data_IF_010545965177
#
_entry.id   IF_010545965177
#
_cell.length_a   1.000
_cell.length_b   1.000
_cell.length_c   1.000
_cell.angle_alpha   90.00
_cell.angle_beta   90.00
_cell.angle_gamma   90.00
#
_symmetry.space_group_name_H-M   'P 1'
#
loop_
_entity.id
_entity.type
_entity.pdbx_description
1 polymer ?
#
# COMPACT_ATOMS: atom_id res chain seq x y z
N UNK A 1 -86.17 -14.27 24.83
CA UNK A 1 -84.99 -13.19 24.89
C UNK A 1 -85.13 -13.04 26.50
N UNK A 2 -84.13 -13.73 27.56
CA UNK A 2 -84.20 -13.12 28.59
C UNK A 2 -81.97 -14.40 29.22
N UNK A 3 -81.25 -13.30 29.49
CA UNK A 3 -80.34 -13.79 29.92
C UNK A 3 -80.42 -15.33 30.96
N UNK A 4 -79.72 -16.24 30.94
CA UNK A 4 -78.93 -16.94 32.29
C UNK A 4 -77.62 -17.17 32.13
N UNK A 5 -77.02 -17.05 33.01
CA UNK A 5 -75.32 -17.20 33.22
C UNK A 5 -75.44 -17.99 34.47
N UNK A 6 -74.74 -19.13 34.20
CA UNK A 6 -74.13 -19.53 35.40
C UNK A 6 -72.72 -20.96 35.53
N UNK A 7 -72.05 -20.83 36.03
CA UNK A 7 -71.15 -21.78 36.79
C UNK A 7 -70.50 -22.81 36.10
N UNK A 8 -68.98 -23.03 35.62
CA UNK A 8 -68.00 -23.65 35.99
C UNK A 8 -68.32 -24.85 37.47
N UNK A 9 -67.88 -26.09 36.95
CA UNK A 9 -67.25 -27.03 37.89
C UNK A 9 -66.86 -28.39 37.05
N UNK A 10 -65.34 -28.56 36.55
CA UNK A 10 -64.02 -28.79 36.96
C UNK A 10 -63.92 -30.59 37.43
N UNK A 11 -63.29 -31.07 36.90
CA UNK A 11 -62.39 -32.47 37.00
C UNK A 11 -62.78 -33.66 37.31
N UNK A 12 -62.13 -34.27 37.01
CA UNK A 12 -61.07 -35.14 36.73
C UNK A 12 -61.15 -36.53 35.75
N UNK A 13 -60.29 -36.67 34.95
CA UNK A 13 -59.12 -37.04 34.90
C UNK A 13 -59.37 -39.03 34.61
N UNK A 14 -57.75 -39.44 34.14
CA UNK A 14 -56.99 -38.50 33.50
C UNK A 14 -56.61 -40.53 32.60
N UNK A 15 -56.20 -40.58 31.27
CA UNK A 15 -55.27 -41.17 30.92
C UNK A 15 -54.90 -40.23 29.58
N UNK A 16 -53.72 -39.67 29.92
CA UNK A 16 -52.74 -38.65 29.21
C UNK A 16 -51.87 -40.06 28.47
N UNK A 17 -52.37 -40.44 27.32
CA UNK A 17 -51.71 -41.03 26.05
C UNK A 17 -50.71 -39.39 25.54
N UNK A 18 -49.22 -39.20 25.78
CA UNK A 18 -48.98 -38.72 25.35
C UNK A 18 -48.52 -38.69 23.56
N UNK A 19 -49.16 -38.07 23.08
CA UNK A 19 -48.87 -37.27 21.81
C UNK A 19 -47.56 -36.78 21.61
N UNK A 20 -47.02 -36.55 20.70
CA UNK A 20 -45.43 -35.96 20.42
C UNK A 20 -46.85 -34.67 19.39
N UNK A 21 -46.65 -33.52 20.53
CA UNK A 21 -46.90 -31.92 19.97
C UNK A 21 -47.26 -32.11 18.38
N UNK A 22 -47.89 -32.01 17.76
CA UNK A 22 -48.28 -31.45 16.34
C UNK A 22 -47.62 -30.27 16.53
N UNK A 23 -46.20 -29.78 16.44
CA UNK A 23 -45.79 -28.55 16.44
C UNK A 23 -45.74 -27.67 15.36
N UNK A 24 -45.91 -26.47 15.26
CA UNK A 24 -45.87 -25.78 13.93
C UNK A 24 -44.60 -25.83 13.44
N UNK A 25 -44.31 -26.26 12.27
CA UNK A 25 -43.10 -26.52 11.70
C UNK A 25 -42.37 -25.16 11.87
N UNK A 26 -40.81 -25.47 11.99
CA UNK A 26 -40.08 -24.14 12.36
C UNK A 26 -39.74 -23.63 11.21
N UNK A 27 -39.39 -22.90 11.45
CA UNK A 27 -38.93 -22.08 10.05
C UNK A 27 -37.37 -21.16 10.11
N UNK A 28 -36.58 -20.63 8.91
CA UNK A 28 -35.68 -20.39 8.94
C UNK A 28 -35.62 -18.72 8.23
N UNK A 29 -35.07 -17.90 8.88
CA UNK A 29 -34.86 -16.65 8.89
C UNK A 29 -33.74 -15.98 8.31
N UNK A 30 -32.68 -15.16 7.40
CA UNK A 30 -31.92 -14.70 7.18
C UNK A 30 -31.95 -13.30 7.63
N UNK A 31 -30.65 -13.33 8.95
CA UNK A 31 -30.19 -11.82 9.14
C UNK A 31 -28.84 -11.57 8.79
N UNK A 32 -28.87 -10.25 8.42
CA UNK A 32 -27.55 -9.70 7.96
C UNK A 32 -26.98 -8.52 9.15
N UNK A 33 -25.71 -9.16 9.49
CA UNK A 33 -24.31 -8.25 10.31
C UNK A 33 -24.46 -7.05 9.07
N UNK A 34 -24.01 -7.12 8.26
CA UNK A 34 -23.94 -6.02 7.23
C UNK A 34 -24.43 -6.16 5.61
N UNK A 35 -25.73 -5.25 5.60
CA UNK A 35 -26.45 -5.35 4.65
C UNK A 35 -26.01 -5.15 3.11
N UNK A 36 -24.64 -4.39 3.05
CA UNK A 36 -23.79 -3.92 2.10
C UNK A 36 -23.83 -5.11 1.13
N UNK A 37 -23.66 -5.46 -0.18
CA UNK A 37 -23.72 -6.66 -0.80
C UNK A 37 -24.39 -7.50 -1.19
N UNK A 38 -25.78 -7.47 -0.38
CA UNK A 38 -27.41 -8.30 -0.42
C UNK A 38 -27.97 -7.83 -1.67
N UNK A 39 -28.18 -8.41 -2.96
CA UNK A 39 -29.41 -8.19 -3.55
C UNK A 39 -30.80 -8.98 -3.28
N UNK A 40 -32.28 -8.37 -3.73
CA UNK A 40 -33.33 -8.73 -3.42
C UNK A 40 -33.87 -8.70 -4.67
N UNK A 41 -34.57 -10.16 -5.23
CA UNK A 41 -35.84 -9.50 -6.09
C UNK A 41 -36.91 -10.46 -5.53
N UNK A 42 -38.32 -9.77 -5.42
CA UNK A 42 -39.55 -10.09 -5.13
C UNK A 42 -39.92 -10.47 -3.86
N UNK A 43 -38.71 -9.91 -3.06
CA UNK A 43 -38.73 -9.77 -1.60
C UNK A 43 -38.16 -11.00 -1.15
N UNK A 44 -37.48 -11.86 -1.94
CA UNK A 44 -36.57 -12.68 -1.39
C UNK A 44 -35.20 -12.66 -2.02
N UNK A 45 -34.17 -13.15 -1.40
CA UNK A 45 -32.86 -12.91 -1.35
C UNK A 45 -32.25 -13.47 -2.68
N UNK A 46 -31.66 -12.96 -3.91
CA UNK A 46 -31.05 -13.36 -5.20
C UNK A 46 -29.66 -13.86 -4.87
N UNK A 47 -28.77 -12.89 -4.54
CA UNK A 47 -27.67 -13.31 -4.35
C UNK A 47 -27.08 -12.11 -3.39
N UNK A 48 -25.84 -12.95 -2.35
CA UNK A 48 -24.75 -11.45 -1.88
C UNK A 48 -23.74 -12.46 -2.16
N UNK A 49 -22.83 -10.86 -1.72
CA UNK A 49 -21.22 -11.00 -1.91
C UNK A 49 -20.87 -11.96 -1.11
N UNK A 50 -19.24 -12.58 -1.08
CA UNK A 50 -18.53 -13.23 -0.33
C UNK A 50 -17.94 -11.98 0.60
N UNK A 51 -16.64 -12.32 1.41
CA UNK A 51 -16.59 -12.01 2.43
C UNK A 51 -17.59 -11.08 3.55
N UNK A 52 -18.86 -11.66 3.33
CA UNK A 52 -19.95 -11.31 5.02
C UNK A 52 -20.04 -12.52 5.72
N UNK A 53 -20.72 -12.06 7.05
CA UNK A 53 -21.05 -12.73 7.88
C UNK A 53 -22.55 -13.69 7.51
N UNK A 54 -23.35 -13.84 7.66
CA UNK A 54 -24.53 -14.27 7.66
C UNK A 54 -25.28 -14.84 8.54
N UNK A 55 -26.01 -14.29 9.54
CA UNK A 55 -26.79 -15.00 10.34
C UNK A 55 -28.05 -15.91 9.88
N UNK A 56 -28.44 -16.91 10.05
CA UNK A 56 -29.71 -18.02 10.17
C UNK A 56 -30.46 -18.73 11.17
N UNK A 57 -31.79 -17.54 11.27
CA UNK A 57 -32.77 -17.80 12.68
C UNK A 57 -33.49 -19.13 12.47
N UNK A 58 -33.71 -19.10 13.58
CA UNK A 58 -34.69 -20.50 13.68
C UNK A 58 -35.96 -19.79 14.49
N UNK A 59 -37.15 -19.88 13.78
CA UNK A 59 -38.61 -19.35 14.36
C UNK A 59 -38.79 -20.56 14.47
N UNK A 60 -39.78 -20.58 15.69
CA UNK A 60 -40.96 -21.50 16.27
C UNK A 60 -40.51 -22.69 16.65
N UNK A 61 -39.17 -22.84 16.97
CA UNK A 61 -38.57 -24.07 17.46
C UNK A 61 -38.01 -24.11 18.98
N UNK A 62 -38.52 -24.73 19.71
CA UNK A 62 -37.63 -24.71 21.44
C UNK A 62 -37.06 -25.12 21.26
N UNK A 63 -35.88 -24.49 22.05
CA UNK A 63 -34.54 -24.29 22.94
C UNK A 63 -34.28 -25.52 23.05
N UNK A 64 -34.85 -26.70 23.31
CA UNK A 64 -34.49 -27.87 24.26
C UNK A 64 -34.17 -28.63 23.27
N UNK A 65 -34.64 -28.27 21.90
CA UNK A 65 -34.76 -29.37 20.20
C UNK A 65 -33.54 -29.10 19.85
N UNK A 66 -32.41 -30.02 19.35
CA UNK A 66 -31.87 -29.99 18.74
C UNK A 66 -31.46 -29.53 17.46
N UNK A 67 -30.54 -29.42 16.71
CA UNK A 67 -30.41 -28.93 15.15
C UNK A 67 -29.21 -29.64 15.08
N UNK A 68 -29.06 -30.32 13.46
CA UNK A 68 -28.19 -30.72 12.97
C UNK A 68 -28.08 -29.78 11.87
N UNK A 69 -27.30 -28.90 11.57
CA UNK A 69 -26.54 -27.72 10.74
C UNK A 69 -26.02 -28.95 9.99
N UNK A 70 -26.10 -28.72 8.27
CA UNK A 70 -25.81 -28.58 7.34
C UNK A 70 -25.82 -27.73 6.42
N UNK A 71 -23.99 -27.19 5.79
CA UNK A 71 -24.24 -26.64 4.27
C UNK A 71 -23.13 -26.90 3.72
N UNK A 72 -23.78 -26.19 2.34
CA UNK A 72 -23.50 -26.70 1.31
C UNK A 72 -22.97 -25.54 0.33
N UNK A 73 -21.57 -25.79 -0.53
CA UNK A 73 -21.63 -24.95 -2.06
C UNK A 73 -21.78 -25.84 -2.62
N UNK A 74 -22.01 -25.56 -3.94
CA UNK A 74 -22.33 -26.15 -5.40
C UNK A 74 -22.60 -27.60 -4.98
N UNK A 75 -23.47 -27.93 -3.93
CA UNK A 75 -23.34 -29.37 -3.23
C UNK A 75 -22.15 -30.05 -2.76
N UNK A 76 -20.93 -29.81 -2.66
CA UNK A 76 -20.04 -30.10 -1.71
C UNK A 76 -20.19 -29.29 -0.45
N UNK A 77 -19.95 -30.27 0.61
CA UNK A 77 -19.99 -29.56 2.33
C UNK A 77 -19.00 -28.93 2.64
N UNK A 78 -19.47 -27.85 3.43
CA UNK A 78 -18.90 -26.78 3.96
C UNK A 78 -18.73 -26.60 4.79
N UNK A 79 -19.35 -27.90 5.93
CA UNK A 79 -19.78 -27.09 7.43
C UNK A 79 -18.92 -27.02 8.51
N UNK A 80 -17.88 -27.19 8.09
CA UNK A 80 -16.81 -27.10 8.72
C UNK A 80 -16.15 -26.17 8.72
N UNK A 81 -15.70 -26.07 7.21
CA UNK A 81 -15.09 -24.88 6.66
C UNK A 81 -15.91 -23.19 6.40
N UNK A 82 -16.61 -23.45 6.65
CA UNK A 82 -17.52 -21.84 6.67
C UNK A 82 -17.86 -21.53 8.11
N UNK A 83 -17.85 -22.65 9.03
CA UNK A 83 -18.23 -22.97 10.69
C UNK A 83 -19.89 -22.00 11.01
N UNK A 84 -20.25 -22.68 10.80
CA UNK A 84 -22.11 -22.52 11.36
C UNK A 84 -21.89 -22.75 12.57
N UNK A 85 -22.02 -21.73 13.26
CA UNK A 85 -21.69 -21.86 15.07
C UNK A 85 -23.48 -21.26 15.17
N UNK A 86 -23.76 -22.30 16.00
CA UNK A 86 -24.82 -22.56 16.75
C UNK A 86 -24.96 -20.92 17.96
N UNK A 87 -25.33 -20.20 18.09
CA UNK A 87 -25.44 -18.99 18.70
C UNK A 87 -26.50 -18.61 19.52
N UNK A 88 -26.67 -17.97 20.62
CA UNK A 88 -27.48 -17.70 21.50
C UNK A 88 -27.33 -16.19 21.85
N UNK A 89 -28.34 -15.33 21.05
CA UNK A 89 -28.03 -13.65 21.07
C UNK A 89 -28.50 -13.00 22.03
N UNK A 90 -29.16 -14.01 23.22
CA UNK A 90 -29.61 -13.06 23.98
C UNK A 90 -29.46 -12.17 24.76
N UNK A 91 -27.69 -11.97 24.91
CA UNK A 91 -26.95 -11.10 25.29
C UNK A 91 -27.06 -9.41 25.36
N UNK A 92 -27.43 -9.20 23.40
CA UNK A 92 -27.40 -8.12 22.73
C UNK A 92 -28.85 -7.76 22.55
N UNK A 93 -30.25 -8.52 23.22
CA UNK A 93 -31.34 -7.90 22.88
C UNK A 93 -32.48 -8.40 21.89
N UNK A 94 -31.77 -9.27 21.46
CA UNK A 94 -32.21 -10.04 19.91
C UNK A 94 -32.29 -11.59 20.41
N UNK A 95 -33.25 -11.82 21.21
CA UNK A 95 -33.40 -13.15 21.88
C UNK A 95 -33.75 -14.83 20.37
N UNK A 96 -33.03 -15.46 20.43
CA UNK A 96 -32.98 -16.47 19.45
C UNK A 96 -31.84 -16.97 19.16
N UNK A 97 -32.33 -18.38 18.11
CA UNK A 97 -30.87 -19.25 17.61
C UNK A 97 -30.70 -18.92 16.85
N UNK A 98 -29.46 -19.17 16.46
CA UNK A 98 -29.02 -18.31 15.14
C UNK A 98 -27.71 -19.16 14.44
N UNK A 99 -27.89 -19.71 13.65
CA UNK A 99 -26.29 -20.78 12.79
C UNK A 99 -25.81 -18.97 12.09
N UNK A 100 -25.11 -18.62 12.73
CA UNK A 100 -23.64 -18.03 12.06
C UNK A 100 -22.88 -18.72 11.21
N UNK A 101 -22.36 -18.23 10.13
CA UNK A 101 -21.58 -18.76 9.10
C UNK A 101 -20.87 -17.18 8.48
N UNK A 102 -19.66 -17.66 8.21
CA UNK A 102 -18.91 -16.51 7.31
C UNK A 102 -18.82 -17.33 5.69
N UNK A 103 -18.63 -16.17 4.77
CA UNK A 103 -18.72 -17.03 3.70
C UNK A 103 -17.25 -16.08 3.03
N UNK A 104 -15.96 -17.19 2.74
CA UNK A 104 -14.61 -16.55 2.84
C UNK A 104 -14.15 -15.90 1.06
N UNK A 105 -13.84 -14.89 1.06
CA UNK A 105 -13.47 -14.41 -0.23
C UNK A 105 -12.69 -15.70 -1.27
N UNK A 106 -13.31 -15.63 -1.98
CA UNK A 106 -13.13 -16.48 -3.83
C UNK A 106 -13.88 -17.45 -3.05
N UNK A 107 -14.94 -17.77 -2.30
CA UNK A 107 -16.28 -19.12 -2.60
C UNK A 107 -17.28 -18.33 -2.89
N UNK A 108 -17.25 -18.73 -4.31
CA UNK A 108 -19.30 -18.75 -5.46
C UNK A 108 -19.66 -19.96 -5.44
N UNK A 109 -21.11 -19.64 -5.70
CA UNK A 109 -22.14 -20.52 -6.54
C UNK A 109 -23.04 -20.44 -5.70
N UNK A 110 -23.97 -21.56 -5.41
CA UNK A 110 -24.96 -22.17 -4.98
C UNK A 110 -24.99 -22.75 -3.49
N UNK A 111 -25.28 -21.50 -2.42
CA UNK A 111 -24.84 -21.99 -0.98
C UNK A 111 -26.18 -22.71 -0.72
N UNK A 112 -26.41 -23.52 0.00
CA UNK A 112 -27.70 -23.98 0.39
C UNK A 112 -26.98 -24.89 2.02
N UNK A 113 -27.94 -23.67 3.07
CA UNK A 113 -28.26 -24.54 4.44
C UNK A 113 -29.53 -25.23 4.70
N UNK A 114 -28.95 -26.38 5.94
CA UNK A 114 -29.94 -27.29 6.14
C UNK A 114 -30.08 -27.15 7.22
N UNK A 115 -31.52 -27.16 8.42
CA UNK A 115 -31.64 -26.97 9.59
C UNK A 115 -32.43 -28.59 9.51
N UNK A 116 -32.08 -29.38 10.36
CA UNK A 116 -32.57 -30.71 10.61
C UNK A 116 -32.99 -30.75 12.07
N UNK A 117 -34.04 -30.57 12.41
CA UNK A 117 -34.88 -30.97 14.06
C UNK A 117 -35.68 -32.38 13.81
N UNK A 118 -34.91 -33.59 14.30
CA UNK A 118 -36.29 -34.35 15.09
C UNK A 118 -36.51 -35.06 12.81
N UNK A 119 -37.69 -35.26 12.94
CA UNK A 119 -38.04 -35.52 11.05
C UNK A 119 -38.20 -34.26 10.37
N UNK A 120 -37.96 -33.17 10.42
CA UNK A 120 -38.53 -32.14 9.63
C UNK A 120 -37.03 -31.59 9.26
N UNK A 121 -37.09 -30.76 8.63
CA UNK A 121 -35.87 -30.72 7.56
C UNK A 121 -36.40 -29.61 6.83
N UNK A 122 -35.29 -27.96 7.29
CA UNK A 122 -35.30 -26.86 6.64
C UNK A 122 -34.54 -26.21 5.55
N UNK A 123 -34.94 -25.95 4.99
CA UNK A 123 -33.30 -24.99 3.75
C UNK A 123 -34.22 -23.86 3.47
N UNK A 124 -32.27 -23.09 3.92
CA UNK A 124 -32.22 -21.80 3.22
C UNK A 124 -31.19 -22.02 2.21
N UNK A 125 -31.52 -21.09 0.80
CA UNK A 125 -30.56 -21.14 -0.19
C UNK A 125 -30.35 -19.80 -0.79
N UNK A 126 -29.13 -19.11 -1.72
CA UNK A 126 -29.10 -18.30 -2.25
C UNK A 126 -27.80 -18.51 -3.09
N UNK A 127 -27.54 -17.53 -3.71
CA UNK A 127 -26.23 -17.66 -4.79
C UNK A 127 -25.27 -16.96 -4.42
N UNK A 128 -24.22 -17.03 -4.18
CA UNK A 128 -22.68 -16.55 -3.44
C UNK A 128 -22.62 -16.06 -5.06
N UNK A 129 -22.12 -14.71 -4.61
CA UNK A 129 -21.14 -14.11 -5.71
C UNK A 129 -19.77 -13.71 -4.99
N UNK A 130 -18.85 -12.82 -6.17
CA UNK A 130 -17.84 -12.07 -5.98
C UNK A 130 -18.37 -10.66 -5.72
N UNK A 131 -16.81 -9.59 -4.59
CA UNK A 131 -17.85 -8.44 -4.33
C UNK A 131 -17.46 -7.49 -5.79
N UNK A 132 -18.04 -6.38 -5.81
CA UNK A 132 -18.20 -4.99 -7.00
C UNK A 132 -17.52 -5.30 -7.67
N UNK A 133 -17.46 -5.63 -9.24
CA UNK A 133 -17.72 -5.15 -10.12
C UNK A 133 -17.46 -5.33 -11.92
N UNK A 134 -17.02 -6.69 -11.45
CA UNK A 134 -16.96 -7.53 -12.97
C UNK A 134 -17.04 -8.98 -12.16
N UNK A 135 -18.05 -9.35 -13.35
CA UNK A 135 -18.89 -11.60 -13.23
C UNK A 135 -17.09 -12.08 -13.82
N UNK A 136 -16.13 -12.02 -13.57
CA UNK A 136 -15.21 -12.41 -14.87
C UNK A 136 -13.95 -13.29 -14.44
N UNK A 137 -14.56 -13.69 -12.84
CA UNK A 137 -13.42 -15.05 -12.45
C UNK A 137 -13.66 -14.99 -11.03
N UNK A 138 -13.12 -16.26 -10.28
CA UNK A 138 -13.03 -16.60 -8.83
C UNK A 138 -12.30 -15.35 -8.19
N UNK A 139 -12.60 -14.65 -7.28
CA UNK A 139 -11.99 -13.81 -6.45
C UNK A 139 -11.08 -14.52 -5.65
N UNK A 140 -9.67 -14.13 -4.92
CA UNK A 140 -9.22 -15.17 -3.88
C UNK A 140 -8.56 -13.54 -2.97
N UNK A 141 -8.50 -14.41 -1.41
CA UNK A 141 -7.77 -13.22 -1.05
C UNK A 141 -6.98 -12.13 -0.61
N UNK A 142 -5.85 -12.97 -1.37
CA UNK A 142 -4.42 -12.53 -2.03
C UNK A 142 -4.64 -11.84 -3.18
N UNK A 143 -4.25 -11.14 -3.94
CA UNK A 143 -4.22 -10.63 -5.23
C UNK A 143 -2.54 -10.42 -5.58
N UNK A 144 -2.16 -10.43 -6.80
CA UNK A 144 -0.87 -10.40 -7.16
C UNK A 144 -1.11 -9.00 -8.18
N UNK A 145 -0.57 -7.56 -8.05
CA UNK A 145 -0.58 -6.52 -8.92
C UNK A 145 0.79 -6.90 -10.15
N UNK A 146 0.02 -7.04 -11.35
CA UNK A 146 1.03 -7.28 -12.07
C UNK A 146 1.73 -6.12 -12.59
N UNK A 147 0.85 -4.83 -13.26
CA UNK A 147 1.00 -4.01 -13.50
C UNK A 147 -0.23 -2.98 -13.76
N UNK A 148 -0.13 -2.11 -13.78
CA UNK A 148 -1.44 -0.84 -13.84
C UNK A 148 -2.44 -1.65 -13.41
N UNK A 149 -3.01 -1.57 -12.39
CA UNK A 149 -4.54 -1.89 -12.38
C UNK A 149 -4.32 -3.55 -12.83
N UNK A 150 -3.80 -4.65 -13.35
CA UNK A 150 -4.27 -5.88 -13.45
C UNK A 150 -3.54 -6.80 -12.30
N UNK A 151 -4.52 -7.71 -12.41
CA UNK A 151 -4.47 -8.45 -10.67
C UNK A 151 -3.92 -10.20 -10.68
N UNK A 152 -3.68 -10.42 -10.31
CA UNK A 152 -3.54 -11.92 -10.46
C UNK A 152 -3.94 -12.54 -9.10
N UNK A 153 -5.60 -13.37 -9.13
CA UNK A 153 -5.76 -13.91 -8.01
C UNK A 153 -5.31 -14.70 -7.32
N UNK A 154 -5.30 -14.94 -6.36
CA UNK A 154 -4.27 -16.58 -5.48
C UNK A 154 -5.21 -17.03 -4.64
N UNK A 155 -5.68 -18.55 -5.28
CA UNK A 155 -6.31 -19.32 -5.09
C UNK A 155 -5.94 -19.61 -3.09
N UNK A 156 -6.95 -19.04 -2.64
CA UNK A 156 -6.78 -19.29 -0.97
C UNK A 156 -7.82 -20.24 -0.46
N UNK A 157 -6.99 -20.80 0.59
CA UNK A 157 -7.50 -21.58 1.45
C UNK A 157 -8.00 -20.92 2.62
N UNK A 158 -9.41 -21.16 3.16
CA UNK A 158 -9.68 -20.25 4.94
C UNK A 158 -9.36 -21.43 5.80
N UNK A 159 -9.16 -21.06 6.45
CA UNK A 159 -9.10 -21.74 7.97
C UNK A 159 -10.11 -21.58 9.31
N UNK A 160 -10.70 -21.79 9.21
CA UNK A 160 -11.72 -21.06 10.10
C UNK A 160 -11.79 -20.73 11.81
N UNK A 161 -11.05 -21.44 12.31
CA UNK A 161 -10.66 -21.88 13.71
C UNK A 161 -9.53 -20.61 14.07
N UNK A 162 -8.26 -20.61 13.43
CA UNK A 162 -7.33 -20.10 13.02
C UNK A 162 -7.66 -18.61 12.59
N UNK A 163 -9.14 -18.05 12.00
CA UNK A 163 -9.68 -17.38 11.12
C UNK A 163 -8.16 -16.49 10.26
N UNK A 164 -7.68 -17.64 9.80
CA UNK A 164 -6.64 -17.52 8.61
C UNK A 164 -6.67 -17.74 7.35
N UNK A 165 -6.73 -17.06 6.64
CA UNK A 165 -6.28 -17.28 5.07
C UNK A 165 -4.86 -17.51 4.68
N UNK A 166 -4.70 -18.82 3.78
CA UNK A 166 -3.61 -19.32 3.21
C UNK A 166 -3.49 -20.11 2.04
N UNK A 167 -2.24 -19.06 0.97
CA UNK A 167 -2.16 -19.49 -0.11
C UNK A 167 -0.41 -19.88 -0.87
N UNK A 168 -0.22 -20.34 -1.44
CA UNK A 168 0.70 -20.86 -2.00
C UNK A 168 1.07 -19.81 -3.49
N UNK A 169 2.30 -19.44 -2.99
CA UNK A 169 2.74 -18.51 -4.14
C UNK A 169 3.20 -19.28 -5.23
N UNK A 170 2.64 -18.83 -6.30
CA UNK A 170 3.32 -19.67 -7.69
C UNK A 170 4.75 -19.29 -7.97
N UNK A 171 5.54 -20.44 -8.26
CA UNK A 171 6.79 -20.66 -8.02
C UNK A 171 7.02 -19.11 -9.34
N UNK A 172 6.14 -19.44 -10.86
CA UNK A 172 6.85 -18.60 -11.54
C UNK A 172 4.93 -17.61 -12.15
N UNK A 173 5.02 -16.20 -12.72
CA UNK A 173 3.96 -16.01 -13.25
C UNK A 173 4.76 -15.19 -14.45
N UNK A 174 3.97 -15.47 -15.32
CA UNK A 174 4.65 -14.80 -17.06
C UNK A 174 6.07 -15.43 -17.17
N UNK A 175 6.27 -17.02 -17.02
CA UNK A 175 8.00 -16.84 -17.21
C UNK A 175 9.11 -16.18 -15.86
N UNK A 176 8.49 -15.18 -14.66
CA UNK A 176 9.31 -14.86 -14.36
C UNK A 176 8.79 -15.45 -12.69
N UNK A 177 10.07 -14.96 -12.08
CA UNK A 177 10.27 -16.22 -10.91
C UNK A 177 9.46 -14.79 -9.72
N UNK A 178 8.48 -16.00 -9.33
CA UNK A 178 7.56 -14.93 -7.71
C UNK A 178 8.09 -14.91 -6.61
N UNK A 179 8.46 -13.86 -5.84
CA UNK A 179 8.46 -13.37 -5.11
C UNK A 179 7.27 -12.19 -4.44
N UNK A 180 6.81 -13.00 -3.07
CA UNK A 180 5.84 -12.05 -2.38
C UNK A 180 6.27 -10.81 -1.53
N UNK A 181 6.01 -9.31 -1.61
CA UNK A 181 6.74 -9.05 -0.06
C UNK A 181 4.71 -8.80 0.38
N UNK A 182 4.58 -8.61 1.90
CA UNK A 182 3.71 -8.40 2.31
C UNK A 182 3.82 -6.87 3.11
N UNK A 183 3.44 -5.73 2.33
CA UNK A 183 3.09 -4.13 3.27
C UNK A 183 2.57 -4.73 4.62
N UNK A 184 2.99 -4.84 5.54
CA UNK A 184 2.85 -4.21 6.82
C UNK A 184 2.52 -2.94 7.21
N UNK A 185 1.48 -3.25 8.25
CA UNK A 185 0.82 -1.83 8.81
C UNK A 185 1.76 -0.29 8.69
N UNK A 186 3.38 -0.67 9.12
CA UNK A 186 3.84 0.07 9.53
C UNK A 186 5.16 0.30 8.18
N UNK A 187 4.50 0.23 6.47
CA UNK A 187 4.96 0.57 5.62
C UNK A 187 6.61 -0.49 5.47
N UNK A 188 6.78 -1.55 6.46
CA UNK A 188 7.77 -2.43 6.25
C UNK A 188 7.57 -3.92 5.00
N UNK A 189 8.25 -3.33 3.96
CA UNK A 189 7.96 -4.76 3.29
C UNK A 189 9.15 -5.83 3.72
N UNK A 190 7.90 -7.41 4.19
CA UNK A 190 8.81 -8.34 4.43
C UNK A 190 8.40 -9.60 3.57
N UNK A 191 9.77 -9.93 2.53
CA UNK A 191 9.79 -10.68 1.86
C UNK A 191 9.23 -12.32 2.24
N UNK A 192 7.68 -12.10 1.62
CA UNK A 192 6.83 -13.69 1.89
C UNK A 192 8.29 -14.72 0.91
N UNK A 193 8.14 -15.81 1.35
CA UNK A 193 9.03 -16.79 0.61
C UNK A 193 8.32 -17.65 0.04
N UNK A 194 8.43 -18.13 -1.41
CA UNK A 194 7.70 -19.21 -2.16
C UNK A 194 7.39 -20.58 -2.02
N UNK A 195 6.51 -20.84 -0.90
CA UNK A 195 6.31 -22.05 0.02
C UNK A 195 4.70 -21.90 0.28
N UNK A 196 4.12 -20.56 1.44
CA UNK A 196 3.16 -20.80 1.61
C UNK A 196 2.80 -19.07 2.47
N UNK A 197 2.22 -18.47 2.08
CA UNK A 197 1.77 -17.28 2.90
C UNK A 197 0.61 -17.42 3.79
N UNK A 198 0.36 -17.08 4.76
CA UNK A 198 -0.82 -17.02 5.98
C UNK A 198 -1.24 -15.69 6.29
N UNK A 199 -2.38 -15.44 6.60
CA UNK A 199 -2.49 -14.18 7.28
C UNK A 199 -3.78 -14.55 8.11
N UNK A 200 -4.15 -13.56 9.18
CA UNK A 200 -4.90 -13.45 9.88
C UNK A 200 -6.17 -12.35 9.76
N UNK A 201 -7.37 -13.10 9.72
CA UNK A 201 -8.79 -11.88 9.36
C UNK A 201 -8.89 -11.38 10.44
N UNK A 202 -9.13 -10.11 10.49
CA UNK A 202 -8.88 -9.08 11.71
C UNK A 202 -10.34 -8.02 11.52
N UNK A 203 -11.51 -9.63 11.16
CA UNK A 203 -12.81 -8.69 11.07
C UNK A 203 -13.09 -7.24 10.26
N UNK A 204 -12.41 -7.20 9.23
CA UNK A 204 -12.75 -5.71 8.22
C UNK A 204 -11.90 -5.42 7.33
N UNK A 205 -11.03 -6.56 6.71
CA UNK A 205 -10.28 -6.29 5.94
C UNK A 205 -10.45 -6.43 4.32
N UNK A 206 -9.59 -5.23 3.97
CA UNK A 206 -9.55 -5.38 1.90
C UNK A 206 -8.60 -6.57 1.55
N UNK A 207 -8.55 -6.90 0.57
CA UNK A 207 -7.65 -7.81 -0.15
C UNK A 207 -6.32 -7.61 0.20
N UNK A 208 -5.58 -8.71 0.72
CA UNK A 208 -4.23 -8.48 0.71
C UNK A 208 -3.47 -8.39 -0.51
N UNK A 209 -2.91 -7.22 -0.66
CA UNK A 209 -1.96 -6.90 -1.62
C UNK A 209 -0.92 -7.40 -1.58
N UNK A 210 -0.36 -8.03 -2.86
CA UNK A 210 1.20 -8.77 -2.60
C UNK A 210 1.64 -7.75 -4.12
N UNK A 211 2.46 -7.20 -3.99
CA UNK A 211 3.81 -6.76 -4.44
C UNK A 211 4.08 -7.76 -5.14
N UNK A 212 4.39 -8.60 -6.62
CA UNK A 212 5.28 -9.52 -6.47
C UNK A 212 6.19 -8.56 -7.00
N UNK A 213 7.43 -9.66 -7.09
CA UNK A 213 8.71 -9.67 -7.97
C UNK A 213 8.52 -10.28 -9.31
N UNK A 214 8.59 -9.82 -10.47
CA UNK A 214 8.09 -10.02 -11.41
C UNK A 214 9.72 -10.03 -12.29
N UNK A 215 10.74 -9.47 -11.61
CA UNK A 215 11.58 -8.94 -12.40
C UNK A 215 12.57 -9.44 -11.57
N UNK A 216 13.95 -9.90 -12.21
CA UNK A 216 15.30 -9.91 -11.50
C UNK A 216 15.88 -8.69 -10.54
N UNK A 217 15.69 -7.69 -11.21
CA UNK A 217 15.26 -6.05 -10.66
C UNK A 217 14.09 -5.68 -10.93
N UNK A 218 13.49 -4.58 -9.44
CA UNK A 218 12.21 -3.93 -10.24
C UNK A 218 11.99 -2.83 -9.29
N UNK A 219 11.78 -1.64 -8.84
CA UNK A 219 10.77 -1.02 -8.19
C UNK A 219 9.39 -1.57 -7.30
N UNK A 220 9.19 -1.42 -6.07
CA UNK A 220 8.15 -1.68 -5.62
C UNK A 220 7.65 -0.13 -4.54
N UNK A 221 6.48 0.09 -4.67
CA UNK A 221 5.72 1.17 -3.71
C UNK A 221 4.95 0.71 -3.13
N UNK A 222 5.63 1.27 -1.59
CA UNK A 222 4.24 0.93 -0.89
C UNK A 222 3.86 2.42 -0.04
N UNK A 223 2.78 2.61 -0.08
CA UNK A 223 2.33 4.14 0.58
C UNK A 223 2.64 5.11 -0.64
N UNK A 224 3.51 5.69 0.36
CA UNK A 224 4.06 7.00 -0.41
C UNK A 224 5.89 6.22 -0.49
N UNK A 225 6.16 5.50 -0.16
CA UNK A 225 7.55 5.40 -0.14
C UNK A 225 8.30 3.98 -1.24
N UNK A 226 8.97 4.17 -1.88
CA UNK A 226 9.68 3.61 -3.01
C UNK A 226 10.76 2.78 -2.81
N UNK A 227 10.71 1.55 -2.99
CA UNK A 227 12.08 0.19 -2.76
C UNK A 227 12.46 0.18 -3.90
N UNK A 228 13.67 -0.51 -4.13
CA UNK A 228 13.95 -1.63 -4.97
C UNK A 228 14.98 -2.53 -4.21
N UNK A 229 14.35 -3.82 -5.23
CA UNK A 229 14.83 -4.82 -5.16
C UNK A 229 15.68 -5.91 -5.84
N UNK A 230 16.41 -6.25 -5.57
CA UNK A 230 17.40 -7.88 -6.53
C UNK A 230 17.09 -8.94 -5.53
N UNK A 231 16.29 -9.53 -7.24
CA UNK A 231 16.03 -11.11 -6.41
C UNK A 231 15.34 -11.88 -5.75
N UNK A 232 14.26 -10.65 -4.79
CA UNK A 232 13.65 -10.58 -3.63
C UNK A 232 14.41 -10.24 -2.78
N UNK A 233 15.10 -9.05 -2.51
CA UNK A 233 16.16 -8.93 -1.78
C UNK A 233 15.66 -7.10 -1.85
N UNK A 234 15.19 -6.42 -0.94
CA UNK A 234 15.56 -4.85 -0.94
C UNK A 234 16.96 -4.78 -0.59
N UNK A 235 17.35 -3.46 -1.80
CA UNK A 235 18.63 -2.78 -1.86
C UNK A 235 18.25 -1.98 -0.62
N UNK A 236 19.43 -2.03 -0.12
CA UNK A 236 19.98 -0.81 1.31
C UNK A 236 21.26 -0.27 1.25
N UNK A 237 21.23 0.90 1.90
CA UNK A 237 22.28 1.66 1.80
C UNK A 237 23.13 1.45 1.05
N UNK A 238 22.74 1.80 -0.35
CA UNK A 238 23.44 1.74 -1.76
C UNK A 238 22.76 2.30 -2.65
N UNK A 239 23.36 2.59 -3.66
CA UNK A 239 23.10 3.35 -5.11
C UNK A 239 22.60 2.27 -6.11
N UNK A 240 21.70 2.38 -6.93
CA UNK A 240 20.95 1.74 -7.63
C UNK A 240 21.12 2.80 -9.15
N UNK A 241 21.45 2.10 -10.43
CA UNK A 241 21.34 2.83 -11.84
C UNK A 241 19.85 2.17 -12.45
N UNK A 242 18.80 2.85 -12.41
CA UNK A 242 17.96 2.87 -13.43
C UNK A 242 17.54 3.48 -14.23
N UNK A 243 17.45 2.99 -15.66
CA UNK A 243 17.00 3.97 -16.85
C UNK A 243 17.77 4.91 -16.98
N UNK A 244 18.96 4.91 -16.53
CA UNK A 244 20.06 6.06 -16.65
C UNK A 244 19.88 6.87 -15.84
N UNK A 245 19.57 6.94 -15.12
CA UNK A 245 19.63 8.20 -13.59
C UNK A 245 20.05 7.05 -11.97
N UNK A 246 20.49 7.76 -11.46
CA UNK A 246 20.78 7.19 -10.22
C UNK A 246 19.66 7.75 -8.68
N UNK A 247 19.59 6.33 -8.09
CA UNK A 247 19.19 6.42 -7.11
C UNK A 247 19.87 6.14 -5.35
N UNK A 248 19.03 6.37 -4.44
CA UNK A 248 20.20 5.47 -3.70
C UNK A 248 18.69 5.49 -2.48
N UNK A 249 19.25 4.11 -1.63
CA UNK A 249 18.01 3.42 -0.90
C UNK A 249 18.76 3.69 0.22
N UNK A 250 18.37 3.98 1.41
CA UNK A 250 18.88 4.32 2.71
C UNK A 250 18.97 2.39 3.37
N UNK A 251 19.22 2.64 4.81
CA UNK A 251 19.71 1.82 5.90
C UNK A 251 18.07 0.85 6.01
N UNK A 252 16.83 1.16 5.66
CA UNK A 252 15.61 0.73 5.86
C UNK A 252 15.45 0.24 3.95
N UNK A 253 16.17 0.48 2.90
CA UNK A 253 15.48 0.29 1.86
C UNK A 253 14.59 1.25 1.17
N UNK A 254 14.30 2.22 2.02
CA UNK A 254 13.75 3.52 1.15
C UNK A 254 14.23 4.05 0.53
N UNK A 255 13.78 4.43 -0.58
CA UNK A 255 14.37 5.69 -1.70
C UNK A 255 14.36 6.91 -1.40
N UNK A 256 15.82 7.47 -0.74
CA UNK A 256 16.17 8.69 -0.94
C UNK A 256 15.57 9.55 -1.82
N UNK A 257 14.42 10.88 -0.88
CA UNK A 257 14.29 11.20 -1.73
C UNK A 257 13.77 12.70 -1.32
N UNK A 258 14.91 13.40 -0.62
CA UNK A 258 15.01 14.97 0.18
C UNK A 258 16.20 15.18 -0.86
N UNK A 259 16.53 16.93 -1.23
CA UNK A 259 17.31 17.35 -1.93
C UNK A 259 18.63 16.55 -1.39
N UNK A 260 19.09 17.17 -0.44
CA UNK A 260 20.72 16.43 -0.28
C UNK A 260 20.69 15.36 0.76
N UNK A 261 21.66 14.53 0.23
CA UNK A 261 22.84 13.48 0.73
C UNK A 261 23.72 13.79 0.76
N UNK A 262 25.11 13.39 2.62
CA UNK A 262 25.61 13.30 2.26
C UNK A 262 26.65 11.32 2.39
N UNK A 263 27.02 11.38 1.57
CA UNK A 263 27.85 9.93 1.35
C UNK A 263 28.82 9.59 1.01
N UNK A 264 29.90 8.11 1.61
CA UNK A 264 31.31 8.28 1.02
C UNK A 264 32.16 9.71 0.77
N UNK A 265 32.04 10.41 1.85
CA UNK A 265 32.46 12.13 2.07
C UNK A 265 32.29 13.00 0.59
N UNK A 266 31.15 12.85 0.00
CA UNK A 266 30.54 13.61 -0.87
C UNK A 266 29.41 14.07 -0.77
N UNK A 267 28.57 15.44 -0.98
CA UNK A 267 27.43 15.97 -1.08
C UNK A 267 26.96 15.42 -2.54
N UNK A 268 25.90 15.06 -2.55
CA UNK A 268 24.76 14.60 -3.87
C UNK A 268 23.61 15.10 -3.63
N UNK A 269 23.08 15.80 -4.86
CA UNK A 269 21.33 16.15 -5.06
C UNK A 269 20.63 15.17 -5.74
N UNK A 270 19.35 15.62 -5.31
CA UNK A 270 18.11 14.67 -6.29
C UNK A 270 16.79 15.36 -5.84
N UNK A 271 16.36 14.85 -7.46
CA UNK A 271 14.88 15.54 -7.18
C UNK A 271 14.17 14.68 -6.47
N UNK A 272 12.61 15.45 -5.77
CA UNK A 272 11.64 14.48 -5.24
C UNK A 272 11.05 13.12 -5.80
N UNK A 273 11.62 13.02 -7.28
CA UNK A 273 11.70 11.51 -7.78
C UNK A 273 12.27 10.76 -7.07
N UNK A 274 13.11 10.58 -6.08
CA UNK A 274 14.82 10.72 -5.71
C UNK A 274 15.81 10.31 -7.07
N UNK A 275 15.72 10.99 -8.16
CA UNK A 275 16.79 11.02 -9.24
C UNK A 275 17.62 11.79 -9.06
N UNK A 276 19.33 11.13 -8.77
CA UNK A 276 20.25 12.02 -8.49
C UNK A 276 20.48 12.79 -9.50
N UNK A 277 20.78 14.44 -9.55
CA UNK A 277 21.09 15.10 -10.43
C UNK A 277 22.56 15.02 -10.25
N UNK A 278 23.26 15.26 -11.61
CA UNK A 278 24.70 14.86 -12.48
C UNK A 278 24.43 16.17 -13.42
N UNK A 279 25.59 16.53 -13.38
CA UNK A 279 26.17 17.45 -14.87
C UNK A 279 24.99 18.87 -14.58
N UNK A 280 24.66 18.91 -13.95
CA UNK A 280 23.57 20.46 -13.86
C UNK A 280 23.68 21.18 -12.68
N UNK A 281 23.04 22.30 -12.72
CA UNK A 281 23.07 23.38 -12.00
C UNK A 281 21.92 23.30 -10.92
N UNK A 282 22.00 23.23 -9.41
CA UNK A 282 21.04 23.34 -8.64
C UNK A 282 20.87 24.41 -8.03
N UNK A 283 19.71 24.86 -8.16
CA UNK A 283 19.49 26.43 -7.37
C UNK A 283 18.09 25.84 -5.69
N UNK A 284 18.87 25.63 -4.97
CA UNK A 284 18.39 25.32 -3.44
C UNK A 284 18.91 26.43 -2.80
N UNK A 285 17.95 26.98 -1.70
CA UNK A 285 18.00 27.54 -0.47
C UNK A 285 18.94 29.31 -0.80
N UNK A 286 17.83 29.96 -1.54
CA UNK A 286 18.97 31.26 -1.70
C UNK A 286 20.14 31.24 -3.01
N UNK A 287 20.87 29.88 -2.96
CA UNK A 287 22.28 29.69 -3.65
C UNK A 287 22.32 29.00 -4.99
N UNK A 288 23.39 28.67 -6.03
CA UNK A 288 23.42 28.15 -7.01
C UNK A 288 24.69 27.00 -6.15
N UNK A 289 24.19 25.76 -7.07
CA UNK A 289 25.19 24.53 -6.78
C UNK A 289 25.64 23.70 -7.75
N UNK A 290 26.75 23.24 -8.17
CA UNK A 290 26.88 22.94 -9.34
C UNK A 290 27.14 20.89 -8.82
N UNK A 291 26.49 20.16 -9.18
CA UNK A 291 26.57 18.98 -9.14
C UNK A 291 27.46 18.25 -10.56
N UNK A 292 28.69 17.55 -10.29
CA UNK A 292 29.57 16.83 -11.58
C UNK A 292 28.87 15.68 -11.89
N UNK A 293 29.33 14.96 -13.24
CA UNK A 293 29.17 14.01 -13.63
C UNK A 293 28.41 12.93 -13.11
N UNK A 294 30.03 12.77 -11.58
CA UNK A 294 29.36 11.86 -10.76
C UNK A 294 28.56 11.81 -9.73
N UNK A 295 27.78 13.05 -10.13
CA UNK A 295 26.79 13.36 -9.11
C UNK A 295 27.26 14.28 -7.72
N UNK A 296 28.67 14.71 -7.63
CA UNK A 296 29.09 14.77 -6.51
C UNK A 296 29.26 16.16 -6.72
N UNK A 297 28.90 16.85 -5.44
CA UNK A 297 28.80 18.64 -5.67
C UNK A 297 29.77 19.31 -5.49
N UNK A 298 30.47 20.32 -6.78
CA UNK A 298 31.50 20.75 -6.89
C UNK A 298 32.13 21.76 -6.27
N UNK A 299 33.15 21.99 -5.72
CA UNK A 299 33.40 23.26 -4.91
C UNK A 299 34.96 23.62 -5.63
N UNK A 300 35.42 24.55 -5.16
CA UNK A 300 36.39 25.48 -6.07
C UNK A 300 36.11 25.83 -7.61
N UNK A 301 36.89 25.92 -8.53
CA UNK A 301 36.90 26.43 -9.57
C UNK A 301 36.38 25.59 -10.95
N UNK A 302 34.89 25.37 -11.43
CA UNK A 302 34.13 25.21 -12.03
C UNK A 302 34.32 25.80 -13.60
N UNK A 303 34.08 24.72 -14.68
CA UNK A 303 33.74 24.99 -15.55
C UNK A 303 32.83 24.63 -16.55
N UNK A 304 31.78 25.57 -17.05
CA UNK A 304 30.88 25.07 -17.68
C UNK A 304 30.34 26.26 -18.84
N UNK A 305 29.92 25.74 -19.99
CA UNK A 305 29.42 26.37 -21.06
C UNK A 305 30.73 27.68 -21.42
N UNK A 306 31.97 27.44 -21.40
CA UNK A 306 33.32 27.73 -21.60
C UNK A 306 33.70 29.12 -20.76
N UNK A 307 32.48 29.60 -19.53
CA UNK A 307 32.81 30.55 -18.51
C UNK A 307 33.23 29.30 -17.20
N UNK A 308 34.03 30.34 -16.43
CA UNK A 308 34.72 30.21 -15.08
C UNK A 308 34.02 29.93 -14.20
N UNK A 309 33.20 29.49 -13.35
CA UNK A 309 32.82 29.38 -11.76
C UNK A 309 33.84 29.10 -10.92
N UNK A 310 33.11 29.68 -9.25
CA UNK A 310 34.05 29.30 -8.57
C UNK A 310 32.92 29.03 -7.08
N UNK A 311 32.67 28.08 -6.87
CA UNK A 311 31.79 27.05 -5.73
C UNK A 311 32.81 27.50 -4.81
N UNK A 312 32.12 27.89 -3.52
CA UNK A 312 32.28 27.75 -2.52
C UNK A 312 32.82 26.24 -2.02
N UNK A 313 33.75 26.65 -0.51
CA UNK A 313 33.55 25.01 0.39
C UNK A 313 32.41 24.42 0.58
N UNK A 314 31.43 25.36 0.87
CA UNK A 314 29.71 24.49 1.37
C UNK A 314 28.90 24.35 -0.41
N UNK A 315 30.13 25.00 -1.36
CA UNK A 315 29.26 23.76 -2.56
C UNK A 315 28.51 25.66 -3.10
N UNK A 316 28.17 26.30 -2.42
CA UNK A 316 27.63 27.53 -2.97
C UNK A 316 28.43 27.99 -3.90
N UNK A 317 27.37 28.76 -5.04
CA UNK A 317 28.45 29.96 -6.00
C UNK A 317 28.85 31.24 -5.57
N UNK A 318 29.33 30.92 -5.56
CA UNK A 318 30.50 33.13 -5.56
C UNK A 318 30.20 33.67 -6.71
N UNK A 319 29.48 34.71 -6.11
CA UNK A 319 29.10 36.16 -7.07
C UNK A 319 30.56 37.35 -6.27
N UNK A 320 30.46 38.41 -7.13
CA UNK A 320 31.40 39.09 -6.44
C UNK A 320 32.96 38.89 -6.47
N UNK A 321 33.53 39.38 -5.47
CA UNK A 321 35.38 39.11 -5.25
C UNK A 321 35.54 37.51 -4.29
N UNK A 322 36.90 37.27 -5.41
CA UNK A 322 37.06 35.89 -4.62
C UNK A 322 38.09 35.96 -4.72
N UNK A 323 39.18 35.48 -3.17
CA UNK A 323 40.17 35.39 -3.75
C UNK A 323 41.19 33.71 -3.36
N UNK A 324 41.71 33.58 -3.90
CA UNK A 324 42.45 31.93 -4.52
C UNK A 324 43.62 31.98 -4.74
N UNK A 325 44.37 31.49 -3.43
CA UNK A 325 46.13 31.35 -3.82
C UNK A 325 47.08 32.49 -4.33
N UNK A 326 46.09 33.30 -3.65
CA UNK A 326 46.66 34.85 -3.24
C UNK A 326 46.65 35.63 -4.39
N UNK A 327 45.73 35.59 -5.27
CA UNK A 327 44.74 36.06 -6.64
C UNK A 327 43.77 36.49 -6.29
N UNK A 328 43.58 37.58 -6.76
CA UNK A 328 42.08 38.28 -6.69
C UNK A 328 41.27 38.01 -7.82
N UNK A 329 39.95 37.60 -8.26
CA UNK A 329 39.32 36.80 -9.00
C UNK A 329 37.81 37.95 -8.94
N UNK A 330 36.88 38.35 -9.74
CA UNK A 330 35.55 38.71 -10.09
C UNK A 330 35.24 37.78 -10.28
N UNK A 331 33.60 37.28 -9.81
CA UNK A 331 32.28 36.64 -10.32
C UNK A 331 31.48 37.58 -10.43
N UNK A 332 30.73 37.88 -12.02
CA UNK A 332 29.37 38.25 -11.86
C UNK A 332 28.49 38.07 -11.20
N UNK A 333 27.47 38.51 -11.39
CA UNK A 333 26.14 38.10 -11.29
C UNK A 333 25.50 36.81 -11.01
N UNK A 334 26.10 36.56 -12.44
CA UNK A 334 25.90 34.87 -13.05
C UNK A 334 26.45 34.22 -12.54
N UNK A 335 27.56 34.46 -11.74
CA UNK A 335 28.32 33.35 -11.00
C UNK A 335 30.16 33.83 -12.21
N UNK A 336 29.76 33.92 -13.51
CA UNK A 336 30.67 33.92 -14.32
C UNK A 336 31.78 34.34 -14.40
N UNK A 337 32.96 34.35 -14.18
CA UNK A 337 34.09 34.81 -13.95
C UNK A 337 34.07 35.90 -15.15
N UNK A 338 35.02 37.06 -14.47
CA UNK A 338 35.15 38.19 -14.99
C UNK A 338 36.57 38.47 -16.01
N UNK A 339 36.52 38.58 -17.14
CA UNK A 339 38.28 39.35 -17.83
C UNK A 339 37.72 40.52 -18.39
N UNK A 340 38.93 41.51 -18.31
CA UNK A 340 38.81 42.68 -18.74
C UNK A 340 38.72 43.88 -17.82
N UNK A 341 37.88 44.51 -18.09
CA UNK A 341 37.62 45.82 -17.38
C UNK A 341 36.59 45.18 -16.34
N UNK A 342 36.47 45.57 -15.25
CA UNK A 342 35.10 45.57 -14.37
C UNK A 342 35.13 46.82 -13.43
N UNK A 343 34.39 46.81 -13.36
CA UNK A 343 33.25 48.36 -12.35
C UNK A 343 33.19 47.75 -11.10
N UNK A 344 33.48 48.10 -9.70
CA UNK A 344 33.26 48.07 -8.65
C UNK A 344 32.85 48.69 -7.42
N UNK A 345 31.64 48.86 -7.17
CA UNK A 345 32.02 50.29 -6.32
C UNK A 345 31.90 51.67 -6.36
N UNK A 346 32.44 51.88 -7.52
CA UNK A 346 32.70 53.39 -8.08
C UNK A 346 34.12 53.39 -9.36
N UNK A 347 34.85 52.41 -8.41
CA UNK A 347 36.39 51.89 -9.09
C UNK A 347 36.44 50.92 -9.90
N UNK A 348 37.55 51.11 -10.62
CA UNK A 348 37.42 49.98 -12.19
C UNK A 348 39.05 49.18 -12.19
N UNK A 349 38.76 48.19 -12.27
CA UNK A 349 39.53 46.66 -11.73
C UNK A 349 39.90 45.70 -12.98
N UNK A 350 40.89 45.80 -13.56
CA UNK A 350 41.60 44.85 -14.48
C UNK A 350 41.99 43.53 -14.34
N UNK A 351 41.01 42.26 -14.79
CA UNK A 351 41.37 40.90 -14.94
C UNK A 351 42.06 40.14 -16.19
N UNK A 352 42.84 39.77 -16.14
CA UNK A 352 43.83 39.10 -16.83
C UNK A 352 42.87 38.07 -17.55
N UNK A 353 43.14 37.23 -18.55
CA UNK A 353 42.83 36.22 -19.47
C UNK A 353 42.81 34.99 -18.51
N UNK A 354 43.41 34.60 -17.41
CA UNK A 354 43.22 34.17 -16.72
C UNK A 354 42.09 34.28 -15.51
N UNK A 355 41.93 35.19 -15.03
CA UNK A 355 40.87 35.77 -14.61
C UNK A 355 41.69 36.67 -13.22
N UNK A 356 42.75 36.38 -12.84
CA UNK A 356 43.19 36.85 -11.88
C UNK A 356 43.54 38.79 -12.08
N UNK A 357 42.98 39.74 -11.14
CA UNK A 357 43.33 40.86 -10.95
C UNK A 357 44.55 41.64 -10.93
N UNK A 358 44.96 42.16 -11.93
CA UNK A 358 46.11 43.22 -12.08
C UNK A 358 46.22 43.98 -10.86
N UNK A 359 47.25 43.83 -10.63
CA UNK A 359 48.02 45.13 -9.51
C UNK A 359 49.48 45.66 -9.57
N UNK A 360 49.57 46.78 -9.26
CA UNK A 360 50.92 47.11 -9.11
C UNK A 360 51.84 47.63 -10.82
N UNK A 361 50.31 47.17 -11.63
CA UNK A 361 51.13 46.76 -12.95
C UNK A 361 50.43 47.55 -14.30
N UNK A 362 50.41 48.08 -15.24
CA UNK A 362 50.03 48.27 -16.65
C UNK A 362 49.21 47.30 -17.04
N UNK A 363 47.89 47.40 -17.35
CA UNK A 363 46.96 46.91 -18.14
C UNK A 363 47.72 46.64 -19.43
N UNK A 364 47.02 45.86 -20.35
CA UNK A 364 47.48 45.65 -21.73
C UNK A 364 47.22 46.27 -22.73
N UNK A 365 46.09 47.22 -22.52
CA UNK A 365 45.91 48.66 -22.65
C UNK A 365 46.50 50.02 -22.64
N UNK A 366 47.30 50.15 -21.95
CA UNK A 366 48.39 50.74 -20.95
C UNK A 366 48.14 52.17 -19.95
N UNK A 367 46.80 51.01 -18.86
CA UNK A 367 46.31 51.82 -17.93
C UNK A 367 47.35 51.78 -16.91
N UNK A 368 47.32 52.41 -15.62
CA UNK A 368 48.34 51.95 -14.06
C UNK A 368 47.22 51.31 -13.19
N UNK A 369 47.09 50.41 -12.89
CA UNK A 369 46.52 49.66 -11.79
C UNK A 369 47.16 49.98 -10.34
N UNK A 370 46.82 50.49 -9.35
CA UNK A 370 47.60 50.82 -8.03
C UNK A 370 47.67 49.24 -7.32
N UNK A 371 48.47 49.42 -6.14
CA UNK A 371 48.04 47.76 -5.06
C UNK A 371 46.83 47.12 -4.75
N UNK A 372 45.81 47.78 -4.70
CA UNK A 372 44.60 47.15 -4.64
C UNK A 372 43.78 47.16 -6.16
N UNK A 373 44.55 47.07 -7.13
CA UNK A 373 44.53 46.92 -8.51
C UNK A 373 42.90 47.54 -9.12
N UNK A 374 42.61 49.06 -8.14
CA UNK A 374 42.05 50.41 -8.39
C UNK A 374 42.73 50.87 -9.53
N UNK A 375 42.26 51.37 -10.58
CA UNK A 375 42.72 52.28 -12.13
C UNK A 375 43.05 53.74 -11.48
N UNK A 376 43.67 54.18 -11.56
CA UNK A 376 44.11 55.47 -10.76
C UNK A 376 43.93 56.94 -12.62
#
# INVERSE_FOLDING_TARGET
MKKITLFSLSLAGLALLAFPHSGKAFELEEEWVIKGGVKYQEGKILRFENGHEVDIKVLDLPKTEKIEWKVTLDGQDQTVNFLAQEVDRSNIGEEGRYLNFYVPYGYRGDIKVEAKSGNEVKTWSTKVVDDVYNDGGKSGYYRIEESNDQYTYLDAKWDYQTKTYTATLPKTVNGQKVYGWVDYDNGELKLAKPETISHYYKDGGSFQELYPIVKAESWLKSKQNWYYQKQGQLVKDAWIKDQGSWYFMDDKGVMFNQTWLYQGGSWYAFKSSGAMISANWLYDNGSWYYLKDSGSMATGWFKDGGSWYYLNKSGSMATGWVKDSGSWYYLKDSGAMATGWVKDNGKWYYLASSGSMLRNTYTPDGYYVDASGAWK
#
